data_IF_300685950970
#
_entry.id   IF_300685950970
#
_cell.length_a   1.000
_cell.length_b   1.000
_cell.length_c   1.000
_cell.angle_alpha   90.00
_cell.angle_beta   90.00
_cell.angle_gamma   90.00
#
_symmetry.space_group_name_H-M   'P 1'
#
loop_
_entity.id
_entity.type
_entity.pdbx_description
1 polymer ?
#
# COMPACT_ATOMS: atom_id res chain seq x y z
N UNK A 1 53.70 -21.14 11.13
CA UNK A 1 53.47 -19.75 11.59
C UNK A 1 51.47 -19.89 12.31
N UNK A 2 51.57 -20.04 13.01
CA UNK A 2 49.81 -20.49 13.35
C UNK A 2 48.83 -19.55 12.58
N UNK A 3 47.72 -20.02 11.92
CA UNK A 3 46.46 -19.13 11.15
C UNK A 3 45.68 -18.36 12.14
N UNK A 4 45.65 -17.28 12.36
CA UNK A 4 44.61 -16.86 12.80
C UNK A 4 43.04 -16.97 12.59
N UNK A 5 42.47 -17.35 13.20
CA UNK A 5 41.14 -18.01 13.11
C UNK A 5 40.56 -16.80 13.28
N UNK A 6 40.01 -16.13 12.41
CA UNK A 6 38.66 -14.87 12.30
C UNK A 6 37.51 -15.47 12.76
N UNK A 7 37.11 -14.62 13.83
CA UNK A 7 35.90 -15.08 14.65
C UNK A 7 34.86 -14.31 14.00
N UNK A 8 33.47 -15.17 13.06
CA UNK A 8 32.83 -14.79 12.23
C UNK A 8 31.94 -14.15 13.33
N UNK A 9 31.52 -12.56 13.23
CA UNK A 9 31.00 -11.78 13.79
C UNK A 9 28.84 -12.30 13.42
N UNK A 10 28.34 -12.42 14.35
CA UNK A 10 27.09 -13.42 14.73
C UNK A 10 26.53 -12.74 13.60
N UNK A 11 25.04 -13.18 13.13
CA UNK A 11 23.81 -12.46 12.77
C UNK A 11 23.31 -11.82 13.27
N UNK A 12 22.94 -10.32 12.60
CA UNK A 12 22.37 -9.04 12.81
C UNK A 12 20.70 -9.38 13.08
N UNK A 13 20.17 -8.90 14.15
CA UNK A 13 19.09 -9.01 14.70
C UNK A 13 17.72 -8.35 14.05
N UNK A 14 16.89 -9.20 13.00
CA UNK A 14 16.17 -8.32 12.32
C UNK A 14 14.53 -7.69 12.55
N UNK A 15 14.38 -6.54 12.94
CA UNK A 15 13.54 -5.85 13.15
C UNK A 15 12.37 -6.20 12.59
N UNK A 16 10.92 -6.69 12.96
CA UNK A 16 9.86 -6.40 12.68
C UNK A 16 9.37 -5.48 12.09
N UNK A 17 8.94 -5.86 10.87
CA UNK A 17 8.09 -4.10 10.44
C UNK A 17 6.30 -4.02 10.67
N UNK A 18 5.69 -3.72 11.29
CA UNK A 18 3.91 -4.13 11.13
C UNK A 18 3.25 -4.34 10.38
N UNK A 19 1.95 -4.85 10.54
CA UNK A 19 1.51 -5.52 9.18
C UNK A 19 0.14 -4.50 9.15
N UNK A 20 0.07 -4.33 7.68
CA UNK A 20 -0.80 -3.28 7.21
C UNK A 20 -1.95 -4.15 7.66
N UNK A 21 -2.98 -4.42 8.07
CA UNK A 21 -4.36 -4.81 7.98
C UNK A 21 -5.37 -4.63 7.32
N UNK A 22 -5.78 -4.91 6.46
CA UNK A 22 -7.03 -4.14 5.43
C UNK A 22 -8.65 -3.76 6.12
N UNK A 23 -8.45 -4.24 7.93
CA UNK A 23 -9.82 -4.32 8.34
C UNK A 23 -9.76 -2.69 8.75
N UNK A 24 -8.29 -2.01 8.76
CA UNK A 24 -8.01 -0.55 9.56
C UNK A 24 -8.68 0.68 7.91
N UNK A 25 -8.50 -0.16 6.72
CA UNK A 25 -9.45 0.49 5.99
C UNK A 25 -10.93 0.74 5.50
N UNK A 26 -11.62 -0.09 6.80
CA UNK A 26 -13.10 0.27 6.71
C UNK A 26 -13.36 0.79 8.16
N UNK A 27 -14.52 2.22 7.89
CA UNK A 27 -14.63 2.65 9.59
C UNK A 27 -16.56 2.99 9.50
N UNK A 28 -16.33 2.96 10.70
CA UNK A 28 -17.86 2.51 11.31
C UNK A 28 -18.46 3.50 11.33
N UNK A 29 -19.60 4.57 10.57
CA UNK A 29 -20.64 5.56 10.89
C UNK A 29 -22.05 5.07 11.45
N UNK A 30 -21.85 4.91 12.45
CA UNK A 30 -23.24 4.91 12.80
C UNK A 30 -23.65 2.99 12.59
N UNK A 31 -24.73 3.28 11.74
CA UNK A 31 -25.25 2.40 11.16
C UNK A 31 -24.84 1.74 9.78
N UNK A 32 -23.82 2.52 9.32
CA UNK A 32 -22.99 2.70 7.80
C UNK A 32 -21.87 2.74 7.62
N UNK A 33 -21.32 0.99 7.12
CA UNK A 33 -20.01 0.92 7.01
C UNK A 33 -19.75 1.78 6.23
N UNK A 34 -18.66 2.86 6.64
CA UNK A 34 -17.53 3.74 5.47
C UNK A 34 -15.84 3.19 4.88
N UNK A 35 -16.12 3.38 3.49
CA UNK A 35 -15.12 2.98 2.89
C UNK A 35 -13.69 3.85 2.61
N UNK A 36 -13.12 3.88 3.32
CA UNK A 36 -11.66 4.80 3.39
C UNK A 36 -11.09 4.97 1.99
N UNK A 37 -11.27 3.98 1.33
CA UNK A 37 -10.42 4.05 -0.14
C UNK A 37 -11.46 3.41 -0.99
N UNK A 38 -10.86 3.71 -2.38
CA UNK A 38 -11.66 3.64 -3.15
C UNK A 38 -11.54 2.11 -3.92
N UNK A 39 -12.29 1.59 -4.73
CA UNK A 39 -11.99 0.03 -5.14
C UNK A 39 -11.35 0.20 -6.45
N UNK A 40 -10.92 -1.03 -7.33
CA UNK A 40 -10.44 -0.49 -8.99
C UNK A 40 -11.82 -0.65 -9.68
N UNK A 41 -11.73 -0.26 -10.74
CA UNK A 41 -12.93 -0.33 -11.59
C UNK A 41 -12.56 -1.59 -12.60
N UNK A 42 -11.47 -1.89 -12.66
CA UNK A 42 -10.72 -3.45 -13.80
C UNK A 42 -10.83 -4.77 -12.50
N UNK A 43 -10.18 -4.91 -11.03
CA UNK A 43 -10.77 -5.95 -10.32
C UNK A 43 -12.07 -6.04 -9.58
N UNK A 44 -12.99 -5.25 -9.51
CA UNK A 44 -14.56 -5.22 -8.87
C UNK A 44 -13.95 -5.06 -6.89
N UNK A 45 -15.34 -4.91 -6.78
CA UNK A 45 -15.44 -4.87 -5.54
C UNK A 45 -14.41 -5.52 -4.74
N UNK A 46 -13.62 -5.22 -3.67
CA UNK A 46 -12.94 -5.76 -2.58
C UNK A 46 -10.97 -5.93 -3.11
N UNK A 47 -10.99 -5.24 -3.65
CA UNK A 47 -9.75 -4.93 -4.20
C UNK A 47 -9.58 -3.17 -4.19
N UNK A 48 -9.23 -2.79 -2.97
CA UNK A 48 -8.63 -1.71 -2.68
C UNK A 48 -7.32 -1.26 -3.60
N UNK A 49 -7.54 0.51 -3.91
CA UNK A 49 -6.52 1.22 -4.76
C UNK A 49 -5.22 1.80 -3.48
N UNK A 50 -4.30 1.42 -3.40
CA UNK A 50 -3.17 2.53 -2.94
C UNK A 50 -3.24 3.83 -2.97
N UNK A 51 -3.34 4.79 -2.15
CA UNK A 51 -3.45 6.04 -2.21
C UNK A 51 -2.03 6.49 -1.71
N UNK A 52 -1.19 6.76 -2.93
CA UNK A 52 -0.15 7.57 -2.94
C UNK A 52 -0.18 8.94 -3.24
N UNK A 53 0.80 10.13 -3.07
CA UNK A 53 0.81 11.27 -2.61
C UNK A 53 0.41 11.61 -4.68
N UNK A 54 0.96 10.87 -5.65
CA UNK A 54 0.64 11.41 -6.81
C UNK A 54 0.17 10.77 -7.65
N UNK A 55 -0.60 9.81 -7.29
CA UNK A 55 -1.03 8.36 -7.65
C UNK A 55 -1.66 7.66 -6.96
N UNK A 56 -2.95 7.25 -7.79
CA UNK A 56 -3.77 5.93 -6.92
C UNK A 56 -3.11 4.76 -7.50
N UNK A 57 -2.55 3.64 -6.93
CA UNK A 57 -2.38 2.15 -7.46
C UNK A 57 -3.55 1.28 -7.48
N UNK A 58 -3.74 -0.03 -8.47
CA UNK A 58 -4.37 -1.44 -8.05
C UNK A 58 -3.22 -2.23 -7.82
N UNK A 59 -3.22 -3.01 -6.44
CA UNK A 59 -1.94 -3.80 -6.26
C UNK A 59 -2.23 -5.33 -7.12
N UNK A 60 -3.83 -5.36 -7.73
CA UNK A 60 -3.60 -6.87 -8.14
C UNK A 60 -3.95 -6.56 -9.73
N UNK A 61 -4.35 -5.39 -10.65
CA UNK A 61 -3.94 -5.36 -12.21
C UNK A 61 -3.02 -4.45 -12.34
N UNK A 62 -2.33 -3.71 -11.67
CA UNK A 62 -1.38 -2.39 -11.77
C UNK A 62 -2.15 -1.53 -12.51
N UNK A 63 -3.11 -1.16 -12.34
CA UNK A 63 -3.93 0.54 -13.27
C UNK A 63 -3.34 1.20 -11.99
N UNK A 64 -3.17 2.50 -12.67
CA UNK A 64 -3.05 3.31 -12.05
C UNK A 64 -3.40 4.92 -12.11
N UNK A 65 -3.92 5.60 -11.06
CA UNK A 65 -4.85 6.62 -11.93
C UNK A 65 -3.49 7.71 -10.99
N UNK A 66 -3.43 8.48 -12.08
CA UNK A 66 -2.69 9.74 -11.41
C UNK A 66 -3.56 10.96 -10.81
N UNK A 67 -3.14 11.86 -9.41
CA UNK A 67 -3.35 12.47 -8.50
C UNK A 67 -3.04 13.82 -9.23
N UNK A 68 -3.39 14.63 -10.74
CA UNK A 68 -3.22 15.84 -11.38
C UNK A 68 -4.01 16.43 -10.26
N UNK A 69 -3.39 17.20 -9.76
CA UNK A 69 -3.52 18.72 -9.14
C UNK A 69 -3.61 19.62 -10.12
N UNK A 70 -4.45 19.84 -10.73
CA UNK A 70 -4.41 20.63 -12.05
C UNK A 70 -4.53 20.12 -13.65
N UNK A 71 -6.26 20.56 -14.01
CA UNK A 71 -6.32 20.51 -15.04
C UNK A 71 -6.82 19.21 -15.75
N UNK A 72 -8.44 19.17 -15.29
CA UNK A 72 -8.95 18.60 -16.54
C UNK A 72 -10.95 18.29 -15.71
N UNK A 73 -11.23 19.25 -15.68
CA UNK A 73 -12.77 19.74 -16.23
C UNK A 73 -12.58 19.83 -17.40
N UNK A 74 -13.59 19.47 -18.40
CA UNK A 74 -14.00 19.49 -19.89
C UNK A 74 -12.91 18.84 -20.93
N UNK A 75 -13.44 17.70 -21.31
CA UNK A 75 -13.86 17.95 -22.97
C UNK A 75 -14.97 16.62 -23.13
N UNK A 76 -15.90 17.08 -24.01
CA UNK A 76 -16.76 16.20 -24.41
C UNK A 76 -16.93 14.75 -24.69
#
# INVERSE_FOLDING_TARGET
>A
MPKKIKERKGKRERKKHPKHLKSTLYGSAGEKAERKARFCPKCGPGTFMATHKDRVTCGKCSYTELKNSAKKAAEN
#
